data_IF_339890025811
#
_entry.id   IF_339890025811
#
_cell.length_a   1.000
_cell.length_b   1.000
_cell.length_c   1.000
_cell.angle_alpha   90.00
_cell.angle_beta   90.00
_cell.angle_gamma   90.00
#
_symmetry.space_group_name_H-M   'P 1'
#
loop_
_entity.id
_entity.type
_entity.pdbx_description
1 polymer ?
#
# COMPACT_ATOMS: atom_id res chain seq x y z
N UNK A 1 7.89 -8.28 -0.70
CA UNK A 1 8.34 -7.10 -0.78
C UNK A 1 9.62 -6.44 -0.06
N UNK A 2 10.64 -6.58 -0.75
CA UNK A 2 11.74 -6.99 0.61
C UNK A 2 12.30 -5.78 1.36
N UNK A 3 12.93 -6.33 2.58
CA UNK A 3 12.83 -5.83 3.65
C UNK A 3 13.82 -4.11 3.25
N UNK A 4 14.49 -4.10 2.80
CA UNK A 4 15.25 -2.96 2.02
C UNK A 4 14.03 -1.55 1.77
N UNK A 5 12.54 -2.32 1.34
CA UNK A 5 11.91 -1.35 0.78
C UNK A 5 10.83 -0.51 2.50
N UNK A 6 10.96 -1.59 3.44
CA UNK A 6 10.63 -1.18 4.31
C UNK A 6 11.50 -0.20 5.50
N UNK A 7 13.00 -0.58 5.33
CA UNK A 7 13.87 -0.06 5.60
C UNK A 7 13.99 1.70 5.22
N UNK A 8 13.75 1.15 3.97
CA UNK A 8 13.82 2.81 3.16
C UNK A 8 12.52 3.81 3.50
N UNK A 9 11.54 3.53 3.47
CA UNK A 9 10.07 3.85 4.36
C UNK A 9 10.96 4.19 5.90
N UNK A 10 11.06 3.45 6.37
CA UNK A 10 11.21 3.42 8.09
C UNK A 10 12.44 5.00 8.20
N UNK A 11 13.48 4.50 7.42
CA UNK A 11 14.99 5.54 7.22
C UNK A 11 14.30 6.75 6.60
N UNK A 12 13.60 6.88 5.40
CA UNK A 12 13.34 8.06 4.88
C UNK A 12 12.55 9.26 5.50
N UNK A 13 12.24 10.44 5.04
CA UNK A 13 11.52 11.00 5.48
C UNK A 13 10.27 11.69 5.31
N UNK A 14 9.81 10.37 5.09
CA UNK A 14 8.65 9.81 4.51
C UNK A 14 7.70 9.82 6.01
N UNK A 15 7.55 9.16 7.01
CA UNK A 15 7.37 9.24 8.25
C UNK A 15 7.13 9.97 8.65
N UNK A 16 7.70 11.59 8.57
CA UNK A 16 7.69 12.80 9.35
C UNK A 16 6.54 13.68 8.56
N UNK A 17 6.48 12.95 7.30
CA UNK A 17 5.72 14.34 6.41
C UNK A 17 4.33 13.40 6.70
N UNK A 18 4.31 12.29 6.83
CA UNK A 18 3.02 11.62 6.88
C UNK A 18 2.12 11.89 8.48
N UNK A 19 3.31 11.93 9.09
CA UNK A 19 2.88 12.52 10.83
C UNK A 19 2.15 13.52 10.98
N UNK A 20 2.96 14.58 10.25
CA UNK A 20 2.92 16.36 9.98
C UNK A 20 1.43 16.45 9.13
N UNK A 21 1.03 15.70 7.97
CA UNK A 21 -0.14 15.99 7.08
C UNK A 21 -1.36 15.43 8.38
N UNK A 22 -0.84 14.05 9.43
CA UNK A 22 -2.22 13.42 9.54
C UNK A 22 -2.25 14.58 10.91
N UNK A 23 -1.23 14.98 11.67
CA UNK A 23 -1.16 16.58 12.89
C UNK A 23 -2.39 17.65 11.95
N UNK A 24 -1.91 17.55 10.72
CA UNK A 24 -2.50 18.93 10.06
C UNK A 24 -3.88 18.75 9.82
N UNK A 25 -3.93 17.80 9.05
CA UNK A 25 -5.83 17.24 8.58
C UNK A 25 -6.91 16.30 9.60
N UNK A 26 -6.04 15.88 10.59
CA UNK A 26 -7.04 14.96 11.36
C UNK A 26 -7.85 13.98 10.49
N UNK A 27 -7.19 13.95 9.49
CA UNK A 27 -8.06 12.68 8.61
C UNK A 27 -7.46 11.71 7.63
N UNK A 28 -6.01 12.01 7.48
CA UNK A 28 -5.21 11.04 6.56
C UNK A 28 -4.65 9.69 6.96
N UNK A 29 -5.77 8.15 6.98
CA UNK A 29 -5.22 7.06 7.40
C UNK A 29 -4.42 6.50 6.12
N UNK A 30 -3.21 6.46 6.54
CA UNK A 30 -2.63 5.18 5.21
C UNK A 30 -2.89 3.92 5.41
N UNK A 31 -2.52 3.04 4.47
CA UNK A 31 -2.45 1.65 4.33
C UNK A 31 -0.84 1.23 4.74
N UNK A 32 -0.39 0.13 5.46
CA UNK A 32 0.80 -0.42 5.13
C UNK A 32 0.57 -1.83 5.20
N UNK A 33 1.39 -2.82 4.85
CA UNK A 33 1.93 -3.99 5.29
C UNK A 33 1.76 -4.54 6.56
N UNK A 34 2.09 -5.16 7.08
CA UNK A 34 1.95 -6.28 8.27
C UNK A 34 3.68 -5.95 9.16
N UNK A 35 4.89 -6.03 7.97
CA UNK A 35 5.84 -4.96 8.31
C UNK A 35 5.98 -4.03 8.55
N UNK A 36 4.77 -3.54 9.00
CA UNK A 36 4.91 -1.61 9.31
C UNK A 36 4.21 -1.64 11.20
N UNK A 37 5.03 -0.86 11.67
CA UNK A 37 4.16 -1.02 12.95
C UNK A 37 2.75 -0.12 12.74
N UNK A 38 2.17 -0.59 13.35
CA UNK A 38 0.39 0.06 13.58
C UNK A 38 0.88 1.22 14.42
N UNK A 39 0.62 2.67 13.64
CA UNK A 39 0.61 3.99 13.73
C UNK A 39 -1.08 4.63 13.96
N UNK A 40 -1.53 5.53 14.67
CA UNK A 40 -2.31 6.88 14.45
C UNK A 40 -3.04 6.83 12.87
N UNK A 41 -2.03 7.18 12.04
CA UNK A 41 -1.88 7.76 10.72
C UNK A 41 -1.65 6.29 9.85
N UNK A 42 -1.11 5.02 10.02
CA UNK A 42 -0.56 3.89 9.07
C UNK A 42 -1.30 2.65 10.13
N UNK A 43 -2.69 2.29 9.12
CA UNK A 43 -3.27 1.51 9.32
C UNK A 43 -2.57 -0.06 8.76
N UNK A 44 -2.19 -1.32 9.39
CA UNK A 44 -1.90 -2.44 9.44
C UNK A 44 -2.55 -3.65 9.32
N UNK A 45 -2.71 -4.96 8.82
CA UNK A 45 -3.51 -5.57 8.49
C UNK A 45 -3.69 -6.45 10.12
N UNK A 46 -4.93 -6.79 10.78
CA UNK A 46 -5.41 -7.55 12.10
C UNK A 46 -4.84 -8.61 11.88
N UNK A 47 -3.30 -9.07 12.90
CA UNK A 47 -2.63 -10.36 13.39
C UNK A 47 -3.63 -11.43 13.11
N UNK A 48 -5.10 -11.53 14.29
CA UNK A 48 -5.51 -11.92 14.33
C UNK A 48 -6.71 -11.84 14.14
N UNK A 49 -7.80 -12.89 13.33
CA UNK A 49 -9.24 -12.76 12.96
C UNK A 49 -10.04 -13.77 13.31
N UNK A 50 -11.28 -13.47 13.83
CA UNK A 50 -12.23 -14.33 13.64
C UNK A 50 -12.85 -14.92 12.23
N UNK A 51 -13.04 -16.12 11.92
CA UNK A 51 -13.74 -16.17 10.64
C UNK A 51 -15.18 -15.43 10.97
N UNK A 52 -15.29 -14.98 9.55
CA UNK A 52 -16.68 -13.49 9.27
C UNK A 52 -16.56 -12.56 10.14
N UNK A 53 -15.13 -11.89 10.96
CA UNK A 53 -15.17 -10.91 11.66
C UNK A 53 -15.20 -9.66 10.82
N UNK A 54 -15.01 -8.73 11.59
CA UNK A 54 -15.12 -7.09 10.48
C UNK A 54 -13.61 -7.17 10.21
N UNK A 55 -12.95 -7.49 11.47
CA UNK A 55 -11.49 -7.56 11.41
C UNK A 55 -10.83 -8.45 9.65
N UNK A 56 -11.58 -9.31 9.29
CA UNK A 56 -11.18 -9.93 8.35
C UNK A 56 -12.22 -9.81 7.19
N UNK A 57 -12.94 -8.94 7.08
CA UNK A 57 -13.31 -8.05 5.93
C UNK A 57 -12.27 -6.97 5.51
N UNK A 58 -11.48 -6.18 6.78
CA UNK A 58 -11.13 -5.34 6.41
C UNK A 58 -9.61 -5.94 6.08
N UNK A 59 -8.78 -7.07 6.32
CA UNK A 59 -7.82 -7.41 5.77
C UNK A 59 -7.78 -8.18 4.43
N UNK A 60 -9.03 -8.41 4.26
CA UNK A 60 -9.34 -8.78 2.58
C UNK A 60 -9.43 -7.50 1.73
N UNK A 61 -10.02 -6.57 2.10
CA UNK A 61 -10.15 -5.29 1.50
C UNK A 61 -8.83 -4.67 1.63
N UNK A 62 -7.70 -4.68 2.64
CA UNK A 62 -6.27 -3.95 2.57
C UNK A 62 -5.81 -5.26 1.32
N UNK A 63 -6.02 -6.39 1.66
CA UNK A 63 -5.17 -7.32 0.66
C UNK A 63 -5.63 -6.90 -0.60
N UNK A 64 -6.67 -6.62 -1.10
CA UNK A 64 -7.21 -6.14 -2.45
C UNK A 64 -6.66 -4.48 -3.37
N UNK A 65 -6.29 -3.78 -1.95
CA UNK A 65 -5.48 -2.75 -2.53
C UNK A 65 -4.29 -3.30 -2.62
N UNK A 66 -3.31 -3.94 -1.96
CA UNK A 66 -2.34 -4.02 -2.15
C UNK A 66 -1.67 -5.14 -3.26
N UNK A 67 -2.69 -5.93 -4.06
CA UNK A 67 -2.65 -6.70 -5.24
C UNK A 67 -3.00 -5.73 -6.43
N UNK A 68 -3.94 -4.68 -6.19
CA UNK A 68 -3.71 -3.44 -7.37
C UNK A 68 -2.62 -2.73 -7.67
N UNK A 69 -2.12 -2.65 -6.39
CA UNK A 69 -1.01 -1.28 -6.22
C UNK A 69 0.46 -2.28 -6.60
N UNK A 70 0.34 -3.42 -6.15
CA UNK A 70 1.39 -4.18 -6.73
C UNK A 70 1.69 -4.31 -8.14
N UNK A 71 0.23 -4.66 -8.81
CA UNK A 71 0.09 -5.04 -10.18
C UNK A 71 0.24 -3.73 -11.30
N UNK A 72 -0.19 -2.82 -10.98
CA UNK A 72 0.11 -1.21 -11.54
C UNK A 72 1.63 -1.36 -11.52
N UNK A 73 2.36 -1.44 -10.72
CA UNK A 73 3.42 -1.39 -9.97
C UNK A 73 4.15 -1.89 -11.25
N UNK A 74 4.19 -3.20 -11.19
CA UNK A 74 4.57 -4.29 -12.23
C UNK A 74 4.14 -3.75 -13.46
N UNK A 75 2.77 -3.56 -13.99
CA UNK A 75 2.37 -2.66 -15.38
C UNK A 75 3.35 -1.74 -15.73
N UNK A 76 3.71 -0.76 -14.65
CA UNK A 76 4.70 0.70 -15.19
C UNK A 76 6.14 -0.10 -14.93
N UNK A 77 6.57 -0.72 -14.93
CA UNK A 77 7.70 -1.17 -14.54
C UNK A 77 8.36 -2.16 -15.65
N UNK A 78 6.96 -2.88 -16.39
CA UNK A 78 7.22 -3.47 -17.76
C UNK A 78 7.39 -2.80 -18.82
N UNK A 79 6.43 -1.46 -18.62
CA UNK A 79 6.15 -0.87 -19.71
C UNK A 79 7.28 0.26 -19.91
N UNK A 80 7.85 0.74 -18.47
CA UNK A 80 8.68 1.93 -18.72
C UNK A 80 9.91 1.85 -17.89
N UNK A 81 10.67 1.38 -18.86
CA UNK A 81 11.99 0.96 -18.33
C UNK A 81 12.73 1.90 -17.41
N UNK A 82 12.48 3.46 -17.29
CA UNK A 82 12.76 4.40 -16.49
C UNK A 82 12.44 3.93 -15.27
N UNK A 83 11.76 3.18 -14.16
CA UNK A 83 11.33 2.58 -13.09
C UNK A 83 11.92 1.46 -13.07
N UNK A 84 12.03 0.42 -13.96
CA UNK A 84 12.27 -0.98 -14.09
C UNK A 84 13.88 -0.82 -12.80
N UNK A 85 14.04 -2.00 -11.69
CA UNK A 85 15.24 -2.20 -10.90
C UNK A 85 15.94 -2.15 -11.32
N UNK A 86 17.11 -2.46 -12.73
CA UNK A 86 17.87 -2.28 -12.79
C UNK A 86 18.81 -0.62 -13.05
N UNK A 87 17.41 -0.21 -12.91
CA UNK A 87 17.83 1.90 -12.63
C UNK A 87 17.04 1.77 -11.61
N UNK A 88 17.50 1.62 -10.34
CA UNK A 88 16.68 2.62 -8.71
C UNK A 88 16.90 4.06 -9.36
N UNK A 89 15.54 4.65 -8.77
CA UNK A 89 15.12 5.64 -9.05
C UNK A 89 16.31 6.88 -8.46
N UNK A 90 17.57 6.71 -8.78
CA UNK A 90 18.71 7.46 -7.78
C UNK A 90 18.31 9.56 -7.93
N UNK A 91 17.33 9.43 -7.39
CA UNK A 91 16.69 10.85 -7.13
C UNK A 91 16.02 11.12 -5.98
N UNK A 92 16.06 12.55 -5.37
CA UNK A 92 15.02 12.14 -4.09
C UNK A 92 13.67 11.82 -4.34
N UNK A 93 12.69 11.50 -2.74
CA UNK A 93 11.65 11.27 -2.96
C UNK A 93 10.48 11.93 -3.68
N UNK A 94 10.84 13.29 -3.41
CA UNK A 94 9.45 13.88 -4.71
C UNK A 94 9.78 13.88 -5.90
N UNK A 95 11.13 13.92 -6.42
CA UNK A 95 11.01 13.35 -8.10
C UNK A 95 11.10 12.57 -8.54
N UNK A 96 11.32 11.38 -7.59
CA UNK A 96 11.34 9.72 -7.70
C UNK A 96 9.17 9.79 -7.98
N UNK A 97 8.86 10.17 -6.87
CA UNK A 97 6.91 10.70 -7.01
C UNK A 97 6.28 11.03 -8.29
N UNK A 98 7.21 12.43 -8.94
CA UNK A 98 6.87 13.05 -10.44
C UNK A 98 6.92 12.14 -11.00
N UNK A 99 7.76 11.17 -11.07
CA UNK A 99 8.23 10.58 -12.14
C UNK A 99 7.19 9.17 -12.52
N UNK A 100 7.09 8.25 -11.45
CA UNK A 100 5.94 7.22 -10.96
C UNK A 100 4.42 8.15 -11.77
N UNK A 101 3.84 9.49 -11.41
CA UNK A 101 2.92 10.07 -11.42
C UNK A 101 3.03 9.78 -13.28
N UNK A 102 4.08 10.46 -13.45
CA UNK A 102 4.17 10.70 -15.79
C UNK A 102 4.05 9.47 -15.94
N UNK A 103 4.32 8.71 -15.27
CA UNK A 103 4.19 7.01 -16.07
C UNK A 103 2.59 6.73 -16.00
N UNK A 104 1.86 6.50 -14.50
CA UNK A 104 1.11 6.48 -14.48
C UNK A 104 0.03 6.78 -15.87
N UNK A 105 0.14 8.56 -15.95
CA UNK A 105 -0.71 9.36 -16.65
C UNK A 105 -0.57 8.71 -18.05
N UNK A 106 0.80 8.29 -18.35
CA UNK A 106 1.09 8.44 -20.03
C UNK A 106 0.44 6.52 -20.01
N UNK A 107 0.71 5.83 -19.16
CA UNK A 107 -0.10 4.51 -19.02
C UNK A 107 -1.36 4.59 -19.34
N UNK A 108 -2.56 5.59 -18.94
CA UNK A 108 -3.72 5.70 -19.16
C UNK A 108 -3.52 5.68 -20.63
N UNK A 109 -2.95 7.20 -20.78
CA UNK A 109 -2.87 7.35 -22.43
C UNK A 109 -2.89 6.44 -23.67
N UNK A 110 -1.56 5.09 -22.99
CA UNK A 110 -1.34 4.41 -23.72
C UNK A 110 -2.70 3.29 -23.59
N UNK A 111 -3.30 2.74 -22.54
CA UNK A 111 -4.74 2.69 -22.76
C UNK A 111 -5.81 2.74 -23.64
N UNK A 112 -5.86 4.14 -23.43
CA UNK A 112 -6.99 5.04 -24.10
C UNK A 112 -6.64 4.98 -25.52
N UNK A 113 -5.39 4.56 -26.31
CA UNK A 113 -4.93 4.42 -27.80
C UNK A 113 -4.66 3.11 -27.92
N UNK A 114 -5.29 2.51 -27.35
CA UNK A 114 -4.85 0.79 -27.46
C UNK A 114 -3.36 0.28 -27.69
N UNK A 115 -2.29 1.17 -27.51
CA UNK A 115 -1.05 1.26 -27.31
C UNK A 115 -0.76 -0.34 -26.54
N UNK A 116 -0.29 -1.16 -27.36
CA UNK A 116 -0.03 -2.55 -27.10
C UNK A 116 1.53 -2.41 -25.77
N UNK A 117 0.95 -3.81 -24.77
CA UNK A 117 2.10 -3.88 -23.47
C UNK A 117 3.74 -4.08 -24.22
N UNK A 118 4.79 -3.79 -24.20
CA UNK A 118 5.83 -4.07 -24.45
C UNK A 118 5.90 -5.89 -23.96
N UNK A 119 6.66 -6.96 -24.62
CA UNK A 119 6.68 -7.97 -24.14
C UNK A 119 6.64 -8.70 -22.55
N UNK A 120 7.58 -7.65 -21.63
CA UNK A 120 8.20 -7.24 -20.75
C UNK A 120 7.12 -7.02 -19.69
N UNK A 121 6.20 -6.18 -20.23
CA UNK A 121 4.70 -5.27 -19.49
C UNK A 121 3.96 -6.65 -19.62
N UNK A 122 3.30 -7.44 -20.20
CA UNK A 122 2.43 -8.70 -20.19
C UNK A 122 2.30 -9.12 -18.68
N UNK A 123 1.42 -8.55 -17.65
CA UNK A 123 1.06 -9.43 -16.25
C UNK A 123 -0.11 -10.28 -16.29
N UNK A 124 0.02 -11.62 -15.97
CA UNK A 124 -0.93 -12.29 -15.21
C UNK A 124 -2.24 -11.57 -14.68
N UNK A 125 -3.53 -11.59 -14.91
CA UNK A 125 -4.20 -11.09 -14.11
C UNK A 125 -3.88 -10.58 -12.46
N UNK A 126 -4.17 -10.04 -11.52
CA UNK A 126 -3.77 -9.69 -10.51
C UNK A 126 -4.21 -10.98 -9.55
N UNK A 127 -3.44 -11.66 -8.86
CA UNK A 127 -4.34 -12.77 -7.97
C UNK A 127 -5.40 -12.10 -7.10
N UNK A 128 -6.38 -12.92 -6.75
CA UNK A 128 -7.60 -12.75 -5.74
C UNK A 128 -6.73 -12.26 -4.47
N UNK A 129 -7.50 -11.39 -3.88
CA UNK A 129 -7.18 -10.86 -2.67
C UNK A 129 -7.34 -12.24 -1.47
N UNK A 130 -6.28 -12.71 -0.79
CA UNK A 130 -5.93 -13.66 -0.05
C UNK A 130 -5.64 -13.16 1.16
N UNK A 131 -6.46 -13.70 2.12
CA UNK A 131 -6.11 -13.66 3.87
C UNK A 131 -5.03 -13.90 3.87
N UNK A 132 -3.78 -12.89 4.72
CA UNK A 132 -2.81 -12.65 5.22
C UNK A 132 -2.63 -13.45 6.72
N UNK A 133 -1.46 -14.68 6.53
CA UNK A 133 -1.51 -15.02 7.92
C UNK A 133 -0.84 -13.44 8.49
N UNK A 134 -0.77 -12.68 9.63
CA UNK A 134 0.11 -12.31 10.11
C UNK A 134 0.26 -12.55 11.90
N UNK A 135 1.11 -12.63 11.86
CA UNK A 135 1.94 -13.07 13.64
C UNK A 135 1.40 -12.02 14.29
N UNK A 136 0.57 -12.31 15.65
CA UNK A 136 0.33 -11.55 16.42
C UNK A 136 1.65 -10.78 17.25
N UNK A 137 1.44 -9.71 17.07
CA UNK A 137 2.73 -9.07 18.28
C UNK A 137 1.78 -8.68 19.48
N UNK A 138 1.62 -8.73 20.14
CA UNK A 138 0.54 -8.84 21.48
C UNK A 138 0.62 -7.47 22.10
N UNK A 139 1.80 -6.58 21.96
CA UNK A 139 2.01 -4.96 22.12
C UNK A 139 1.15 -4.15 21.43
N UNK A 140 1.09 -4.24 19.79
CA UNK A 140 -0.20 -3.45 19.29
C UNK A 140 -1.41 -3.46 19.65
N UNK A 141 -2.29 -4.40 20.34
CA UNK A 141 -4.16 -4.39 20.91
C UNK A 141 -3.89 -3.23 21.80
N UNK A 142 -3.10 -2.69 22.33
CA UNK A 142 -3.40 -1.49 23.73
C UNK A 142 -2.76 -0.52 23.29
N UNK A 143 -2.49 0.18 22.33
CA UNK A 143 -1.95 1.14 21.63
C UNK A 143 -3.16 2.21 21.20
N UNK A 144 -2.95 3.62 21.33
CA UNK A 144 -3.69 3.98 20.86
C UNK A 144 -4.66 3.64 18.77
N UNK A 145 -3.21 3.64 18.54
CA UNK A 145 -3.52 3.51 17.26
C UNK A 145 -4.72 1.90 16.33
N UNK A 146 -4.41 1.00 17.70
CA UNK A 146 -5.65 -0.20 17.86
C UNK A 146 -6.39 -0.14 17.99
N UNK A 147 -7.03 0.98 19.27
CA UNK A 147 -8.40 1.75 19.68
C UNK A 147 -8.84 2.64 17.75
N UNK A 148 -8.40 3.41 17.57
CA UNK A 148 -8.37 4.08 16.32
C UNK A 148 -8.55 3.20 15.16
N UNK A 149 -8.11 1.93 14.37
CA UNK A 149 -8.09 1.47 13.65
C UNK A 149 -9.64 0.16 13.88
N UNK A 150 -9.98 -0.38 14.95
CA UNK A 150 -11.32 -0.64 15.61
C UNK A 150 -12.61 0.10 15.38
N UNK A 151 -12.26 1.46 15.94
CA UNK A 151 -13.31 2.34 15.52
C UNK A 151 -13.29 2.66 13.95
N UNK A 152 -12.77 2.89 13.50
CA UNK A 152 -12.79 2.94 11.78
C UNK A 152 -13.48 1.82 11.32
N UNK A 153 -13.18 0.66 11.69
CA UNK A 153 -13.38 -0.53 11.10
C UNK A 153 -14.64 -0.79 11.29
N UNK A 154 -15.15 -0.58 12.82
CA UNK A 154 -16.56 -1.09 13.00
C UNK A 154 -17.53 -0.15 12.17
N UNK A 155 -16.88 1.50 12.36
CA UNK A 155 -17.74 2.51 11.15
C UNK A 155 -18.12 2.15 10.03
N UNK A 156 -17.06 1.49 9.22
CA UNK A 156 -17.24 1.54 8.08
C UNK A 156 -17.77 -0.23 7.35
N UNK A 157 -17.56 -0.68 8.30
CA UNK A 157 -18.16 -2.65 8.26
C UNK A 157 -19.12 -3.14 8.77
N UNK A 158 -19.67 -2.43 9.61
CA UNK A 158 -20.84 -2.95 10.28
C UNK A 158 -22.33 -2.31 9.50
N UNK A 159 -22.34 -1.98 8.22
CA UNK A 159 -23.52 -2.01 7.55
C UNK A 159 -23.53 -2.51 6.29
N UNK A 160 -22.64 -3.04 5.92
CA UNK A 160 -22.39 -3.76 4.33
C UNK A 160 -22.71 -5.53 5.20
#
# INVERSE_FOLDING_TARGET
MDLYTILQLMLSGVKRVFQRNYIKHGSSNYFGDSEYPLELWLLVPFPDHVQYSLELRFNITLSGVRVISEHINGLLKGRFKSVHGHRTLHYNTARCAKIIYSCAVLHNMCRQFNVPLPPDGILPAPPRPVVQVVAGNDHDWFNEGGRHREQLVRRHYTNM
#
